data_IF_496236474366
#
_entry.id   IF_496236474366
#
_cell.length_a   1.000
_cell.length_b   1.000
_cell.length_c   1.000
_cell.angle_alpha   90.00
_cell.angle_beta   90.00
_cell.angle_gamma   90.00
#
_symmetry.space_group_name_H-M   'P 1'
#
loop_
_entity.id
_entity.type
_entity.pdbx_description
1 polymer ?
#
# COMPACT_ATOMS: atom_id res chain seq x y z
N UNK A 1 52.77 -10.84 -26.56
CA UNK A 1 51.68 -9.68 -26.16
C UNK A 1 50.54 -9.76 -26.64
N UNK A 2 49.29 -10.09 -25.94
CA UNK A 2 47.95 -9.92 -25.71
C UNK A 2 47.40 -10.14 -27.09
N UNK A 3 46.65 -11.76 -27.06
CA UNK A 3 45.32 -11.43 -27.97
C UNK A 3 44.31 -11.35 -26.83
N UNK A 4 43.04 -10.40 -26.84
CA UNK A 4 42.09 -11.19 -27.43
C UNK A 4 40.58 -10.36 -27.99
N UNK A 5 40.10 -10.83 -29.35
CA UNK A 5 39.01 -10.62 -29.55
C UNK A 5 37.57 -9.65 -29.65
N UNK A 6 37.92 -8.65 -30.12
CA UNK A 6 36.44 -8.16 -30.71
C UNK A 6 35.62 -9.37 -31.05
N UNK A 7 34.78 -9.81 -29.74
CA UNK A 7 33.28 -10.12 -30.43
C UNK A 7 32.55 -9.12 -30.91
N UNK A 8 31.46 -10.00 -32.16
CA UNK A 8 30.65 -8.95 -32.66
C UNK A 8 29.47 -8.54 -32.34
N UNK A 9 28.51 -8.02 -32.95
CA UNK A 9 27.19 -8.23 -33.78
C UNK A 9 26.13 -7.24 -32.47
N UNK A 10 25.72 -6.80 -33.65
CA UNK A 10 23.96 -6.16 -32.65
C UNK A 10 23.99 -4.68 -33.13
N UNK A 11 23.91 -3.92 -33.92
CA UNK A 11 23.09 -2.23 -34.55
C UNK A 11 21.80 -2.88 -34.03
N UNK A 12 21.01 -2.29 -33.08
CA UNK A 12 19.46 -1.88 -34.31
C UNK A 12 18.73 -1.39 -32.89
N UNK A 13 18.21 0.18 -33.15
CA UNK A 13 17.23 0.17 -31.71
C UNK A 13 17.45 1.44 -31.45
N UNK A 14 17.18 2.57 -31.83
CA UNK A 14 17.38 4.00 -31.34
C UNK A 14 16.13 4.29 -30.67
N UNK A 15 16.64 5.46 -28.91
CA UNK A 15 15.67 5.72 -28.04
C UNK A 15 14.30 6.37 -28.38
N UNK A 16 13.52 6.47 -27.70
CA UNK A 16 13.59 6.84 -26.22
C UNK A 16 12.64 6.14 -25.29
N UNK A 17 13.62 6.44 -23.92
CA UNK A 17 12.68 6.05 -22.84
C UNK A 17 13.44 7.41 -22.06
N UNK A 18 12.17 8.15 -21.94
CA UNK A 18 12.34 9.50 -21.22
C UNK A 18 13.14 9.23 -19.98
N UNK A 19 14.08 10.18 -19.62
CA UNK A 19 14.08 10.46 -17.84
C UNK A 19 13.60 10.07 -16.73
N UNK A 20 13.47 9.46 -16.06
CA UNK A 20 12.63 8.75 -14.95
C UNK A 20 13.09 8.19 -14.04
N UNK A 21 14.22 8.50 -13.11
CA UNK A 21 14.48 7.60 -11.92
C UNK A 21 15.43 6.46 -11.86
N UNK A 22 16.77 6.86 -12.22
CA UNK A 22 17.85 5.68 -11.91
C UNK A 22 16.91 4.55 -10.51
N UNK A 23 16.62 3.74 -10.74
CA UNK A 23 16.24 2.82 -9.69
C UNK A 23 17.51 2.23 -9.36
N UNK A 24 18.29 2.50 -8.36
CA UNK A 24 19.09 2.23 -7.38
C UNK A 24 19.55 0.54 -7.35
N UNK A 25 20.06 0.05 -8.36
CA UNK A 25 20.86 -1.30 -8.47
C UNK A 25 21.43 -1.38 -7.35
N UNK A 26 21.03 -1.66 -5.85
CA UNK A 26 21.41 -1.94 -4.73
C UNK A 26 20.18 -2.78 -3.50
N UNK A 27 19.43 -3.49 -4.05
CA UNK A 27 18.52 -3.65 -2.82
C UNK A 27 17.74 -5.38 -2.83
N UNK A 28 18.80 -5.98 -4.20
CA UNK A 28 18.17 -7.51 -4.47
C UNK A 28 18.33 -8.55 -3.82
N UNK A 29 18.77 -7.93 -2.34
CA UNK A 29 19.45 -8.91 -1.44
C UNK A 29 18.26 -8.83 0.02
N UNK A 30 17.49 -7.79 0.35
CA UNK A 30 16.43 -8.38 1.24
C UNK A 30 15.62 -8.63 1.43
N UNK A 31 15.21 -9.54 1.54
CA UNK A 31 14.00 -11.20 1.53
C UNK A 31 12.93 -10.83 2.64
N UNK A 32 11.85 -10.51 2.45
CA UNK A 32 10.73 -10.37 3.19
C UNK A 32 10.27 -11.26 3.32
N UNK A 33 9.26 -11.77 4.39
CA UNK A 33 8.56 -13.17 4.84
C UNK A 33 7.01 -12.48 4.24
N UNK A 34 6.68 -11.46 5.09
CA UNK A 34 5.45 -10.81 4.73
C UNK A 34 5.65 -8.98 4.65
N UNK A 35 4.13 -8.63 4.89
CA UNK A 35 3.91 -7.11 4.47
C UNK A 35 4.61 -7.02 5.82
N UNK A 36 4.69 -7.23 7.13
CA UNK A 36 4.76 -6.90 8.67
C UNK A 36 5.95 -7.04 8.26
N UNK A 37 7.31 -8.08 7.90
CA UNK A 37 8.79 -8.15 8.22
C UNK A 37 9.14 -7.09 7.32
N UNK A 38 8.48 -6.44 6.06
CA UNK A 38 8.91 -5.10 5.57
C UNK A 38 8.85 -4.36 6.30
N UNK A 39 7.46 -3.91 6.70
CA UNK A 39 7.32 -2.53 7.48
C UNK A 39 8.35 -2.74 8.94
N UNK A 40 8.68 -3.71 9.70
CA UNK A 40 10.02 -3.58 10.56
C UNK A 40 10.99 -3.34 10.04
N UNK A 41 10.99 -4.09 8.95
CA UNK A 41 12.46 -3.67 8.11
C UNK A 41 13.15 -2.20 8.24
N UNK A 42 11.93 -1.82 7.63
CA UNK A 42 12.16 -0.17 7.08
C UNK A 42 11.62 0.91 7.71
N UNK A 43 11.62 0.36 9.48
CA UNK A 43 10.93 1.41 10.46
C UNK A 43 9.67 1.79 10.27
N UNK A 44 8.90 1.11 9.49
CA UNK A 44 7.25 1.99 9.17
C UNK A 44 6.44 1.46 10.13
N UNK A 45 5.33 2.99 10.38
CA UNK A 45 4.57 2.50 10.83
C UNK A 45 3.02 2.02 10.45
N UNK A 46 2.69 1.26 11.56
CA UNK A 46 1.09 0.93 10.75
C UNK A 46 0.34 1.41 11.21
N UNK A 47 -0.76 1.82 10.49
CA UNK A 47 -1.33 2.83 11.13
C UNK A 47 -2.82 1.54 11.47
N UNK A 48 -2.68 0.41 11.15
CA UNK A 48 -3.72 -0.50 11.36
C UNK A 48 -3.79 -0.67 13.49
N UNK A 49 -2.95 -0.57 13.83
CA UNK A 49 -2.52 -0.85 14.73
C UNK A 49 -2.63 0.29 15.70
N UNK A 50 -2.78 1.23 15.20
CA UNK A 50 -2.78 2.75 16.11
C UNK A 50 -4.54 2.88 16.83
N UNK A 51 -4.31 3.08 18.18
CA UNK A 51 -5.62 3.68 18.49
C UNK A 51 -6.24 4.66 18.28
N UNK A 52 -7.73 5.00 17.73
CA UNK A 52 -8.16 6.28 17.45
C UNK A 52 -8.05 7.17 17.77
N UNK A 53 -7.56 7.33 19.39
CA UNK A 53 -7.08 8.77 20.26
C UNK A 53 -6.10 9.70 19.37
N UNK A 54 -5.27 8.45 18.81
CA UNK A 54 -3.61 8.95 18.21
C UNK A 54 -3.76 9.78 16.92
N UNK A 55 -3.46 11.10 16.85
CA UNK A 55 -3.38 11.48 15.56
C UNK A 55 -3.12 11.03 14.12
N UNK A 56 -2.01 9.83 14.76
CA UNK A 56 -1.85 9.17 13.15
C UNK A 56 -2.78 7.97 13.08
N UNK A 57 -3.63 7.45 13.69
CA UNK A 57 -4.88 6.62 13.43
C UNK A 57 -5.41 7.06 12.37
N UNK A 58 -5.87 5.70 11.71
CA UNK A 58 -6.51 5.76 10.32
C UNK A 58 -8.08 6.94 10.36
N UNK A 59 -8.51 6.64 11.92
CA UNK A 59 -9.89 7.55 11.58
C UNK A 59 -9.15 8.82 11.67
N UNK A 60 -7.90 9.77 12.99
CA UNK A 60 -7.56 10.93 12.64
C UNK A 60 -7.28 11.34 11.41
N UNK A 61 -6.79 10.69 10.57
CA UNK A 61 -6.06 10.88 9.36
C UNK A 61 -7.03 10.77 8.08
N UNK A 62 -8.17 10.09 8.40
CA UNK A 62 -9.66 10.05 7.72
C UNK A 62 -10.21 11.73 8.50
N UNK A 63 -10.43 12.38 9.37
CA UNK A 63 -11.26 12.52 9.61
C UNK A 63 -10.84 14.60 9.76
N UNK A 64 -9.20 14.47 9.51
CA UNK A 64 -8.69 15.68 9.72
C UNK A 64 -8.31 15.70 8.12
N UNK A 65 -8.46 14.70 7.27
CA UNK A 65 -7.62 14.73 5.79
C UNK A 65 -6.03 15.05 5.90
N UNK A 66 -5.23 14.53 7.16
CA UNK A 66 -4.15 14.77 7.12
C UNK A 66 -3.21 14.15 5.98
N UNK A 67 -2.25 14.69 5.27
CA UNK A 67 -1.21 14.04 4.14
C UNK A 67 -2.38 13.48 2.77
N UNK A 68 -3.16 14.25 2.52
CA UNK A 68 -4.19 13.78 1.37
C UNK A 68 -4.80 12.18 1.78
N UNK A 69 -4.75 11.81 2.80
CA UNK A 69 -5.41 10.33 3.19
C UNK A 69 -6.60 10.04 2.77
N UNK A 70 -7.81 11.16 2.72
CA UNK A 70 -9.57 10.87 2.10
C UNK A 70 -9.15 10.31 0.51
N UNK A 71 -7.92 11.37 0.19
CA UNK A 71 -8.48 11.02 -1.82
C UNK A 71 -7.18 9.47 -1.66
N UNK A 72 -5.97 9.29 -1.17
CA UNK A 72 -5.83 8.31 -1.06
C UNK A 72 -6.50 6.65 -1.26
N UNK A 73 -6.98 7.22 -0.03
CA UNK A 73 -7.89 6.21 0.62
C UNK A 73 -9.38 5.89 -0.55
N UNK A 74 -9.91 6.68 -0.93
CA UNK A 74 -10.77 7.21 -1.81
C UNK A 74 -10.20 6.21 -3.37
N UNK A 75 -8.93 6.55 -3.78
CA UNK A 75 -8.48 6.43 -5.18
C UNK A 75 -8.61 4.91 -5.02
N UNK A 76 -8.63 4.11 -3.85
CA UNK A 76 -7.79 2.58 -3.50
C UNK A 76 -9.31 1.76 -3.30
N UNK A 77 -10.23 2.17 -2.94
CA UNK A 77 -11.33 1.72 -2.22
C UNK A 77 -12.15 0.74 -3.04
N UNK A 78 -12.05 1.19 -4.35
CA UNK A 78 -12.57 -0.17 -5.15
C UNK A 78 -11.89 -0.77 -5.60
N UNK A 79 -10.68 -1.18 -5.46
CA UNK A 79 -9.70 -2.30 -5.55
C UNK A 79 -9.91 -3.18 -4.16
N UNK A 80 -9.96 -2.44 -3.04
CA UNK A 80 -10.32 -2.95 -2.00
C UNK A 80 -11.74 -4.21 -1.70
N UNK A 81 -11.84 -5.43 -1.47
CA UNK A 81 -12.68 -6.35 -1.42
C UNK A 81 -14.16 -5.37 -0.70
N UNK A 82 -15.08 -6.32 -0.62
CA UNK A 82 -16.05 -5.90 -0.42
C UNK A 82 -16.34 -6.14 1.18
N UNK A 83 -15.74 -7.15 2.12
CA UNK A 83 -15.96 -7.66 3.35
C UNK A 83 -14.50 -8.47 3.54
N UNK A 84 -13.67 -7.81 4.60
CA UNK A 84 -12.50 -8.84 5.03
C UNK A 84 -12.74 -9.43 6.61
N UNK A 85 -12.24 -10.60 6.74
CA UNK A 85 -11.95 -11.28 7.87
C UNK A 85 -11.19 -10.69 8.93
N UNK A 86 -11.54 -10.73 10.09
CA UNK A 86 -10.78 -10.10 11.15
C UNK A 86 -11.09 -11.55 12.21
N UNK A 87 -10.34 -12.03 12.55
CA UNK A 87 -10.74 -12.91 13.57
C UNK A 87 -11.42 -14.18 12.95
N UNK A 88 -12.60 -14.47 13.75
CA UNK A 88 -13.87 -14.70 13.47
C UNK A 88 -14.62 -14.04 12.51
N UNK A 89 -14.55 -12.90 12.62
CA UNK A 89 -15.84 -12.21 12.52
C UNK A 89 -15.46 -11.50 10.94
N UNK A 90 -16.43 -10.93 10.21
CA UNK A 90 -16.21 -10.44 8.93
C UNK A 90 -16.96 -9.01 8.87
N UNK A 91 -15.39 -8.26 8.87
CA UNK A 91 -16.11 -6.76 8.53
C UNK A 91 -16.39 -6.80 6.95
N UNK A 92 -17.10 -5.72 7.29
CA UNK A 92 -17.79 -4.95 5.77
C UNK A 92 -18.14 -4.04 5.38
N UNK A 93 -17.34 -3.51 3.95
CA UNK A 93 -17.13 -2.34 3.58
C UNK A 93 -18.12 -1.41 3.77
N UNK A 94 -18.45 -0.12 3.87
CA UNK A 94 -19.47 0.92 3.88
C UNK A 94 -19.85 0.83 2.16
N UNK A 95 -21.77 0.41 2.05
CA UNK A 95 -21.75 0.71 0.66
C UNK A 95 -22.03 2.29 0.51
N UNK A 96 -22.29 2.32 -0.84
CA UNK A 96 -22.38 3.88 -1.45
C UNK A 96 -21.35 4.34 -2.88
N UNK A 97 -21.97 5.36 -3.39
CA UNK A 97 -20.50 5.91 -3.84
C UNK A 97 -19.64 6.63 -3.42
N UNK A 98 -18.39 6.49 -3.92
CA UNK A 98 -17.13 7.27 -3.29
C UNK A 98 -17.60 8.45 -3.07
N UNK A 99 -18.06 8.95 -4.02
CA UNK A 99 -18.04 10.45 -4.08
C UNK A 99 -18.69 10.90 -3.17
N UNK A 100 -20.15 10.18 -2.39
CA UNK A 100 -20.63 10.41 -1.14
C UNK A 100 -20.20 9.91 -0.13
N UNK A 101 -19.36 8.90 -0.09
CA UNK A 101 -18.85 8.21 0.96
C UNK A 101 -17.71 9.19 1.70
N UNK A 102 -17.01 9.70 0.64
CA UNK A 102 -15.70 10.59 1.06
C UNK A 102 -15.47 11.57 1.53
N UNK A 103 -17.43 12.25 1.12
CA UNK A 103 -17.54 14.03 1.06
C UNK A 103 -17.68 13.88 2.96
N UNK A 104 -17.02 15.36 2.84
CA UNK A 104 -17.23 16.17 4.84
C UNK A 104 -19.05 16.49 4.62
N UNK A 105 -19.49 16.05 5.79
CA UNK A 105 -20.62 16.76 6.47
C UNK A 105 -20.74 18.09 6.22
N UNK A 106 -21.61 18.65 5.73
CA UNK A 106 -21.70 20.45 5.06
C UNK A 106 -21.54 20.90 6.31
N UNK A 107 -20.67 21.55 6.55
CA UNK A 107 -19.71 22.39 7.72
C UNK A 107 -19.09 21.58 8.35
N UNK A 108 -18.61 20.85 8.17
CA UNK A 108 -17.71 19.69 8.81
C UNK A 108 -16.24 19.20 8.03
N UNK A 109 -15.27 19.51 8.86
CA UNK A 109 -14.45 18.17 8.14
C UNK A 109 -14.67 16.80 8.11
N UNK A 110 -15.24 16.22 9.05
CA UNK A 110 -15.34 14.66 9.14
C UNK A 110 -16.11 14.46 8.63
N UNK A 111 -16.15 13.22 7.88
CA UNK A 111 -17.14 11.97 7.04
C UNK A 111 -18.13 12.07 7.47
N UNK A 112 -19.37 11.54 7.12
CA UNK A 112 -20.20 10.97 8.00
C UNK A 112 -20.05 9.26 8.56
N UNK A 113 -19.52 8.63 7.42
CA UNK A 113 -19.08 7.24 7.69
C UNK A 113 -17.38 6.90 8.03
N UNK A 114 -17.22 7.92 8.72
CA UNK A 114 -15.92 8.01 9.24
C UNK A 114 -15.59 7.03 9.87
N UNK A 115 -15.76 6.36 11.46
CA UNK A 115 -16.09 5.38 12.08
C UNK A 115 -15.76 4.02 11.26
N UNK A 116 -16.94 3.74 10.58
CA UNK A 116 -16.95 2.44 9.49
C UNK A 116 -15.73 2.52 8.65
N UNK A 117 -15.70 3.52 7.85
CA UNK A 117 -14.83 3.31 6.98
C UNK A 117 -13.18 2.95 7.74
N UNK A 118 -12.93 3.55 8.54
CA UNK A 118 -11.92 3.34 9.51
C UNK A 118 -11.50 1.99 10.06
N UNK A 119 -12.73 1.75 10.27
CA UNK A 119 -13.02 0.19 11.02
C UNK A 119 -12.36 -0.82 9.68
N UNK A 120 -13.29 -0.39 9.12
CA UNK A 120 -13.17 -1.71 7.49
C UNK A 120 -11.79 -1.47 6.92
N UNK A 121 -11.55 -0.19 7.11
CA UNK A 121 -10.07 -0.10 6.44
C UNK A 121 -8.82 -0.57 7.89
N UNK A 122 -8.90 -0.56 9.00
CA UNK A 122 -7.99 -1.19 9.96
C UNK A 122 -8.27 -3.08 9.92
N UNK A 123 -9.55 -3.33 9.96
CA UNK A 123 -9.42 -4.58 9.67
C UNK A 123 -8.78 -5.24 8.13
N UNK A 124 -9.24 -4.47 7.03
CA UNK A 124 -8.08 -4.53 6.05
C UNK A 124 -7.17 -4.48 6.52
N UNK A 125 -6.21 -3.62 6.63
CA UNK A 125 -4.82 -3.82 6.90
C UNK A 125 -4.32 -4.95 7.74
N UNK A 126 -5.03 -5.05 8.78
CA UNK A 126 -4.96 -6.36 9.57
C UNK A 126 -5.07 -7.45 8.52
N UNK A 127 -5.86 -8.36 8.14
CA UNK A 127 -5.71 -9.24 6.98
C UNK A 127 -4.76 -9.24 6.08
N UNK A 128 -3.81 -8.40 5.31
CA UNK A 128 -3.14 -8.01 4.83
C UNK A 128 -1.47 -8.02 5.50
N UNK A 129 -1.66 -7.61 6.95
CA UNK A 129 -0.26 -7.65 7.30
C UNK A 129 0.27 -8.90 6.90
N UNK A 130 -0.12 -9.74 7.44
CA UNK A 130 0.46 -11.56 7.30
C UNK A 130 0.35 -12.22 5.81
N UNK A 131 0.27 -11.46 4.50
CA UNK A 131 0.00 -11.65 3.81
C UNK A 131 1.79 -12.59 3.37
N UNK A 132 1.74 -13.22 2.41
CA UNK A 132 2.83 -14.01 2.27
C UNK A 132 2.70 -14.21 0.79
N UNK A 133 3.96 -14.70 0.20
CA UNK A 133 4.26 -15.12 -1.50
C UNK A 133 3.59 -16.18 -1.93
N UNK A 134 2.83 -16.15 -3.21
CA UNK A 134 1.86 -17.04 -3.34
C UNK A 134 3.11 -18.54 -4.00
N UNK A 135 3.94 -18.75 -3.50
CA UNK A 135 5.71 -19.56 -4.14
C UNK A 135 5.94 -19.92 -2.76
N UNK A 136 5.31 -19.70 -1.69
CA UNK A 136 5.97 -19.77 -0.19
C UNK A 136 7.88 -19.11 -0.33
N UNK A 137 8.02 -18.25 -1.31
CA UNK A 137 9.25 -17.18 -1.66
C UNK A 137 9.10 -16.36 -0.40
N UNK A 138 10.24 -15.82 -0.19
CA UNK A 138 10.30 -14.40 0.71
C UNK A 138 10.51 -13.38 -0.45
N UNK A 139 9.47 -12.54 -0.32
CA UNK A 139 9.27 -11.31 -1.34
C UNK A 139 11.34 -10.55 -0.93
N UNK A 140 11.06 -9.93 -2.43
CA UNK A 140 12.43 -8.57 -2.83
C UNK A 140 10.89 -7.83 -2.70
N UNK A 141 12.10 -6.52 -2.40
CA UNK A 141 11.40 -5.24 -2.73
C UNK A 141 10.32 -4.87 -4.32
N UNK A 142 11.35 -5.35 -5.13
CA UNK A 142 10.75 -4.81 -6.30
C UNK A 142 9.77 -6.26 -6.76
N UNK A 143 9.67 -7.26 -6.09
CA UNK A 143 8.30 -8.45 -6.07
C UNK A 143 6.91 -7.94 -5.29
N UNK A 144 7.41 -7.28 -3.92
CA UNK A 144 6.14 -6.70 -2.93
C UNK A 144 5.63 -5.76 -3.93
N UNK A 145 6.86 -4.69 -4.39
CA UNK A 145 6.11 -3.49 -5.14
C UNK A 145 5.05 -4.20 -6.54
N UNK A 146 5.21 -4.69 -6.65
CA UNK A 146 4.43 -5.40 -7.46
C UNK A 146 3.22 -6.17 -7.50
N UNK A 147 3.12 -6.18 -6.36
CA UNK A 147 1.86 -6.96 -6.01
C UNK A 147 0.93 -5.83 -5.28
N UNK A 148 -0.67 -6.29 -6.09
CA UNK A 148 -1.52 -5.49 -5.71
C UNK A 148 -2.22 -5.17 -4.54
N UNK A 149 -2.00 -5.82 -3.44
CA UNK A 149 -2.56 -5.58 -2.41
C UNK A 149 -1.45 -4.77 -1.66
N UNK A 150 0.35 -4.69 -1.81
CA UNK A 150 1.07 -4.32 -0.91
C UNK A 150 0.98 -2.39 -1.30
N UNK A 151 0.31 -2.38 -2.70
CA UNK A 151 0.73 -0.92 -3.23
C UNK A 151 -0.44 -0.24 -2.78
N UNK A 152 -1.73 -0.75 -2.27
CA UNK A 152 -3.12 -0.75 -1.83
C UNK A 152 -2.16 -0.59 0.45
N UNK A 153 -1.45 -1.33 0.50
CA UNK A 153 -1.11 -1.15 2.00
C UNK A 153 0.04 -0.04 2.34
N UNK A 154 0.56 0.03 1.38
CA UNK A 154 1.75 1.11 1.63
C UNK A 154 1.02 2.68 1.64
N UNK A 155 0.09 2.34 0.94
CA UNK A 155 -0.38 3.90 0.57
C UNK A 155 -1.81 3.91 1.67
N UNK A 156 -2.49 2.92 2.33
CA UNK A 156 -3.55 2.84 3.43
C UNK A 156 -3.33 3.16 4.36
N UNK A 157 -2.45 1.90 4.67
CA UNK A 157 -1.91 0.97 6.13
C UNK A 157 -0.55 1.97 6.56
N UNK A 158 0.01 2.67 6.19
CA UNK A 158 1.54 3.06 6.45
C UNK A 158 1.36 4.56 6.37
N UNK A 159 2.05 4.89 7.62
CA UNK A 159 1.81 6.48 8.08
C UNK A 159 3.13 7.09 8.62
#
# INVERSE_FOLDING_TARGET
>A
MTSPAVAGGGILGVGVITAGTAYAAGAFTSKYLDFEDYVKSNDLVYAGDIPDANENSIKKLLDKDKNDYRNRLSGKWTSMPQSVKKGTDTVTKPNGDISTLFQPVSGSTTLAESTKIAEFTKAWCESKKGKVSEENETWTKDTLKKDSDWQIFEEVCLV
#
